data_IF_518396608736
#
_entry.id   IF_518396608736
#
_cell.length_a   1.000
_cell.length_b   1.000
_cell.length_c   1.000
_cell.angle_alpha   90.00
_cell.angle_beta   90.00
_cell.angle_gamma   90.00
#
_symmetry.space_group_name_H-M   'P 1'
#
loop_
_entity.id
_entity.type
_entity.pdbx_description
1 polymer ?
#
# COMPACT_ATOMS: atom_id res chain seq x y z
N UNK A 1 29.91 48.45 41.56
CA UNK A 1 29.14 47.08 41.55
C UNK A 1 28.25 46.88 40.52
N UNK A 2 29.12 46.27 39.40
CA UNK A 2 29.01 45.09 38.77
C UNK A 2 27.59 44.77 38.44
N UNK A 3 26.83 44.58 37.13
CA UNK A 3 27.78 44.19 35.22
C UNK A 3 26.57 44.55 34.48
N UNK A 4 26.32 44.61 33.16
CA UNK A 4 25.83 44.53 32.55
C UNK A 4 24.80 44.43 31.75
N UNK A 5 24.02 45.38 31.13
CA UNK A 5 23.83 45.43 29.36
C UNK A 5 23.11 44.41 29.19
N UNK A 6 21.65 44.19 27.80
CA UNK A 6 21.70 45.25 27.10
C UNK A 6 20.48 45.21 26.39
N UNK A 7 19.74 46.45 26.35
CA UNK A 7 18.35 46.67 25.25
C UNK A 7 18.68 46.17 23.75
N UNK A 8 17.87 45.65 22.92
CA UNK A 8 17.14 46.09 21.65
C UNK A 8 16.13 46.13 21.17
N UNK A 9 15.36 46.61 20.72
CA UNK A 9 14.37 46.89 20.03
C UNK A 9 13.99 48.01 18.90
N UNK A 10 13.41 47.57 17.97
CA UNK A 10 13.33 47.97 16.50
C UNK A 10 14.30 47.33 15.47
N UNK A 11 14.06 46.38 14.22
CA UNK A 11 13.86 47.20 12.94
C UNK A 11 12.86 46.31 12.66
N UNK A 12 11.77 46.60 11.57
CA UNK A 12 10.87 46.10 10.49
C UNK A 12 11.50 47.21 9.23
N UNK A 13 12.12 46.33 8.25
CA UNK A 13 12.01 46.45 7.14
C UNK A 13 13.42 45.73 6.30
N UNK A 14 12.38 45.32 5.39
CA UNK A 14 13.03 44.76 3.63
C UNK A 14 14.00 43.74 3.56
N UNK A 15 13.18 42.69 3.34
CA UNK A 15 13.52 41.31 2.40
C UNK A 15 13.26 41.42 0.91
N UNK A 16 13.99 42.60 0.31
CA UNK A 16 14.41 42.58 -1.21
C UNK A 16 15.51 41.38 -1.45
N UNK A 17 15.03 40.64 -1.94
CA UNK A 17 15.83 40.54 -3.62
C UNK A 17 17.56 40.44 -3.68
N UNK A 18 18.08 39.06 -2.94
CA UNK A 18 19.15 39.00 -3.71
C UNK A 18 19.69 37.89 -4.55
N UNK A 19 19.71 38.17 -5.88
CA UNK A 19 19.56 37.80 -7.16
C UNK A 19 21.26 37.42 -6.90
N UNK A 20 21.92 36.12 -7.23
CA UNK A 20 22.99 36.06 -7.07
C UNK A 20 24.00 34.58 -6.70
N UNK A 21 23.43 33.79 -7.59
CA UNK A 21 24.24 32.52 -7.89
C UNK A 21 24.67 32.49 -9.30
N UNK A 22 25.94 32.87 -9.12
CA UNK A 22 26.49 32.22 -10.81
C UNK A 22 26.65 31.17 -10.74
N UNK A 23 25.60 30.42 -11.27
CA UNK A 23 25.47 28.79 -11.71
C UNK A 23 25.45 28.83 -13.15
N UNK A 24 26.39 27.88 -13.85
CA UNK A 24 26.43 27.37 -14.79
C UNK A 24 25.19 27.11 -16.06
N UNK A 25 25.02 27.41 -16.95
CA UNK A 25 24.35 27.03 -18.45
C UNK A 25 23.02 25.93 -18.33
N UNK A 26 22.28 26.26 -18.15
CA UNK A 26 20.83 25.96 -19.26
C UNK A 26 20.42 24.43 -18.98
N UNK A 27 19.95 24.49 -17.72
CA UNK A 27 18.42 23.14 -17.99
C UNK A 27 17.41 23.78 -17.71
N UNK A 28 17.16 23.82 -19.23
CA UNK A 28 15.37 24.39 -19.41
C UNK A 28 14.70 23.66 -18.05
N UNK A 29 14.26 23.69 -16.92
CA UNK A 29 13.27 22.95 -16.21
C UNK A 29 11.89 22.73 -16.97
N UNK A 30 11.96 21.81 -18.08
CA UNK A 30 10.66 21.27 -18.54
C UNK A 30 9.58 21.38 -17.47
N UNK A 31 8.53 22.23 -18.36
CA UNK A 31 7.35 22.03 -16.84
C UNK A 31 6.67 20.68 -16.98
N UNK A 32 6.44 20.34 -15.89
CA UNK A 32 5.67 18.87 -15.29
C UNK A 32 5.17 19.08 -16.25
N UNK A 33 4.20 18.29 -16.56
CA UNK A 33 2.67 18.27 -17.43
C UNK A 33 2.45 17.30 -16.86
N UNK A 34 1.07 17.80 -16.10
CA UNK A 34 0.20 16.70 -15.39
C UNK A 34 -1.31 15.86 -16.57
N UNK A 35 -1.81 15.07 -16.16
CA UNK A 35 -1.46 13.94 -15.04
C UNK A 35 -0.53 13.16 -15.07
N UNK A 36 -0.61 12.18 -13.84
CA UNK A 36 0.48 11.59 -13.53
C UNK A 36 -0.64 10.30 -13.26
N UNK A 37 -0.12 9.03 -13.74
CA UNK A 37 -0.40 7.67 -13.12
C UNK A 37 0.46 6.74 -12.36
N UNK A 38 0.64 6.37 -11.33
CA UNK A 38 1.39 5.37 -11.17
C UNK A 38 0.49 3.95 -10.21
N UNK A 39 1.16 3.06 -10.65
CA UNK A 39 0.31 2.12 -9.92
C UNK A 39 1.60 0.93 -9.44
N UNK A 40 1.41 -0.18 -8.62
CA UNK A 40 1.86 -1.28 -8.47
C UNK A 40 1.65 -1.97 -9.72
N UNK A 41 2.26 -3.03 -10.09
CA UNK A 41 2.24 -4.26 -10.85
C UNK A 41 1.99 -3.76 -12.21
N UNK A 42 2.01 -4.87 -13.19
CA UNK A 42 2.04 -4.14 -14.75
C UNK A 42 0.75 -4.23 -14.80
N UNK A 43 -0.53 -3.84 -13.91
CA UNK A 43 -1.87 -3.45 -14.37
C UNK A 43 -2.30 -2.54 -15.51
N UNK A 44 -1.98 -2.47 -16.53
CA UNK A 44 -1.78 -1.46 -18.04
C UNK A 44 -3.29 -0.94 -17.45
N UNK A 45 -4.26 -1.81 -18.09
CA UNK A 45 -5.84 -1.56 -17.86
C UNK A 45 -6.47 -0.77 -16.62
N UNK A 46 -5.72 -1.01 -15.67
CA UNK A 46 -6.16 -0.13 -14.03
C UNK A 46 -5.38 1.35 -14.21
N UNK A 47 -3.83 0.90 -15.06
CA UNK A 47 -3.67 2.66 -15.15
C UNK A 47 -3.94 3.03 -16.67
N UNK A 48 -4.82 2.89 -16.80
CA UNK A 48 -5.44 3.15 -18.74
C UNK A 48 -7.10 3.99 -18.21
N UNK A 49 -7.49 3.43 -17.09
CA UNK A 49 -8.77 3.57 -16.97
C UNK A 49 -8.40 4.39 -15.88
N UNK A 50 -7.62 4.93 -14.67
CA UNK A 50 -7.54 5.80 -13.76
C UNK A 50 -6.67 7.40 -15.00
N UNK A 51 -5.90 7.02 -15.81
CA UNK A 51 -5.27 8.06 -16.61
C UNK A 51 -6.86 9.10 -17.52
N UNK A 52 -7.18 8.13 -17.62
CA UNK A 52 -8.92 8.47 -18.45
C UNK A 52 -9.41 9.48 -17.72
N UNK A 53 -9.22 8.74 -16.66
CA UNK A 53 -10.42 9.88 -16.10
C UNK A 53 -9.78 11.05 -15.85
N UNK A 54 -8.23 10.88 -15.27
CA UNK A 54 -7.42 12.11 -14.63
C UNK A 54 -7.41 13.16 -16.01
N UNK A 55 -7.00 12.57 -17.67
CA UNK A 55 -7.42 12.86 -18.46
C UNK A 55 -8.56 14.16 -18.81
N UNK A 56 -9.57 13.65 -18.46
CA UNK A 56 -11.31 14.58 -19.04
C UNK A 56 -11.60 15.55 -18.05
N UNK A 57 -10.52 15.73 -16.95
CA UNK A 57 -10.23 16.96 -16.08
C UNK A 57 -11.15 15.86 -14.62
N UNK A 58 -11.72 15.19 -14.32
CA UNK A 58 -12.12 14.61 -12.70
C UNK A 58 -10.91 14.97 -11.94
N UNK A 59 -11.19 15.07 -10.99
CA UNK A 59 -10.32 14.77 -9.90
C UNK A 59 -9.32 13.78 -9.27
N UNK A 60 -8.33 13.74 -8.90
CA UNK A 60 -7.80 12.75 -8.72
C UNK A 60 -7.90 11.38 -7.75
N UNK A 61 -9.02 11.85 -6.76
CA UNK A 61 -9.44 10.62 -6.29
C UNK A 61 -10.67 9.96 -7.42
N UNK A 62 -10.99 10.73 -7.93
CA UNK A 62 -12.37 9.99 -9.17
C UNK A 62 -11.17 8.81 -9.54
N UNK A 63 -9.94 9.39 -10.04
CA UNK A 63 -9.14 8.71 -11.02
C UNK A 63 -8.68 7.15 -10.12
N UNK A 64 -8.17 7.63 -9.09
CA UNK A 64 -7.85 6.58 -8.45
C UNK A 64 -9.24 5.65 -8.18
N UNK A 65 -10.14 5.99 -7.87
CA UNK A 65 -11.44 5.20 -7.83
C UNK A 65 -11.78 4.46 -8.80
N UNK A 66 -11.68 5.05 -10.35
CA UNK A 66 -11.81 4.36 -11.79
C UNK A 66 -10.44 3.35 -12.12
N UNK A 67 -9.23 3.32 -11.58
CA UNK A 67 -8.19 3.05 -11.76
C UNK A 67 -8.21 1.32 -11.11
N UNK A 68 -8.76 1.62 -9.58
CA UNK A 68 -8.38 0.44 -8.80
C UNK A 68 -10.04 -0.32 -9.21
N UNK A 69 -10.82 0.18 -9.43
CA UNK A 69 -12.65 -0.39 -9.74
C UNK A 69 -12.07 -1.28 -10.74
N UNK A 70 -11.09 -0.79 -11.97
CA UNK A 70 -10.54 -1.54 -13.05
C UNK A 70 -10.53 -2.83 -12.73
N UNK A 71 -9.10 -2.88 -11.25
CA UNK A 71 -8.58 -3.91 -11.06
C UNK A 71 -9.40 -4.70 -10.55
N UNK A 72 -10.61 -4.53 -9.61
CA UNK A 72 -11.25 -5.40 -8.86
C UNK A 72 -12.02 -5.57 -10.46
N UNK A 73 -12.39 -5.65 -10.65
CA UNK A 73 -13.20 -5.77 -12.18
C UNK A 73 -12.95 -7.01 -13.00
N UNK A 74 -11.69 -6.56 -13.37
CA UNK A 74 -10.31 -7.25 -14.15
C UNK A 74 -10.11 -8.62 -13.35
N UNK A 75 -9.69 -8.59 -12.03
CA UNK A 75 -9.02 -9.21 -11.02
C UNK A 75 -7.76 -9.56 -11.50
N UNK A 76 -7.22 -8.76 -11.73
CA UNK A 76 -5.63 -8.39 -12.01
C UNK A 76 -5.24 -9.47 -10.86
N UNK A 77 -3.93 -10.11 -11.95
CA UNK A 77 -3.86 -11.14 -11.44
C UNK A 77 -4.18 -12.52 -10.35
N UNK A 78 -5.56 -12.49 -10.18
CA UNK A 78 -6.43 -13.13 -9.44
C UNK A 78 -6.57 -12.62 -7.93
N UNK A 79 -5.59 -11.52 -7.65
CA UNK A 79 -5.35 -11.10 -6.26
C UNK A 79 -6.30 -10.37 -5.70
N UNK A 80 -7.10 -9.55 -7.03
CA UNK A 80 -7.51 -8.17 -6.36
C UNK A 80 -9.09 -8.54 -6.84
N UNK A 81 -10.13 -8.49 -6.25
CA UNK A 81 -11.84 -8.19 -6.36
C UNK A 81 -12.53 -9.51 -5.96
N UNK A 82 -13.38 -10.12 -6.57
CA UNK A 82 -14.09 -11.23 -6.99
C UNK A 82 -13.30 -12.32 -7.32
N UNK A 83 -13.03 -13.51 -6.47
CA UNK A 83 -12.65 -14.82 -6.61
C UNK A 83 -10.94 -14.61 -6.52
N UNK A 84 -10.32 -13.67 -5.65
CA UNK A 84 -9.83 -13.66 -5.14
C UNK A 84 -9.23 -14.31 -3.77
N UNK A 85 -7.89 -14.38 -3.58
CA UNK A 85 -7.26 -15.02 -2.37
C UNK A 85 -8.14 -15.06 -0.91
N UNK A 86 -8.63 -16.39 -1.58
CA UNK A 86 -10.12 -16.97 -0.18
C UNK A 86 -8.96 -17.19 1.17
N UNK A 87 -9.49 -17.20 2.60
CA UNK A 87 -9.15 -17.43 3.55
C UNK A 87 -8.98 -19.03 3.40
N UNK A 88 -8.80 -19.06 4.97
CA UNK A 88 -8.81 -20.80 5.25
C UNK A 88 -9.65 -21.29 5.23
N UNK A 89 -11.16 -20.36 5.19
CA UNK A 89 -12.54 -21.25 5.31
C UNK A 89 -12.92 -21.41 3.77
N UNK A 90 -12.47 -20.43 3.05
CA UNK A 90 -12.60 -20.88 1.08
C UNK A 90 -13.57 -19.31 0.84
N UNK A 91 -13.23 -18.53 1.50
CA UNK A 91 -14.45 -17.23 1.70
C UNK A 91 -12.98 -16.14 1.14
N UNK A 92 -14.03 -15.21 0.43
CA UNK A 92 -12.96 -13.70 -0.41
C UNK A 92 -13.23 -12.58 0.19
N UNK A 93 -12.52 -11.94 1.00
CA UNK A 93 -12.92 -10.62 1.69
C UNK A 93 -11.67 -9.55 0.76
N UNK A 94 -12.02 -8.50 0.58
CA UNK A 94 -11.66 -7.31 0.15
C UNK A 94 -11.43 -6.27 1.42
N UNK A 95 -10.58 -5.78 1.19
CA UNK A 95 -9.47 -4.43 1.50
C UNK A 95 -9.26 -3.77 0.78
N UNK A 96 -9.60 -2.26 0.87
CA UNK A 96 -9.74 -1.39 0.28
C UNK A 96 -9.37 0.32 1.21
N UNK A 97 -8.81 0.89 0.39
CA UNK A 97 -8.30 2.38 1.31
C UNK A 97 -8.38 3.64 -0.31
N UNK A 98 -8.92 4.58 0.23
CA UNK A 98 -8.73 6.05 -0.47
C UNK A 98 -8.02 7.27 0.41
N UNK A 99 -7.87 7.81 0.06
CA UNK A 99 -7.02 8.90 0.73
C UNK A 99 -6.34 10.28 -0.41
N UNK A 100 -7.44 10.86 0.06
CA UNK A 100 -7.03 12.46 -0.29
C UNK A 100 -6.15 13.35 0.03
N UNK A 101 -4.89 13.86 -0.67
CA UNK A 101 -3.46 14.31 -0.43
C UNK A 101 -3.40 15.67 -0.25
N UNK A 102 -5.06 16.16 -0.39
CA UNK A 102 -4.74 17.95 0.27
C UNK A 102 -6.20 18.08 1.08
N UNK A 103 -6.57 17.09 1.73
CA UNK A 103 -7.90 17.42 3.18
C UNK A 103 -7.48 16.11 4.16
N UNK A 104 -6.55 15.20 3.67
CA UNK A 104 -5.64 14.17 4.17
C UNK A 104 -7.52 13.40 4.56
N UNK A 105 -7.84 13.78 4.65
CA UNK A 105 -9.36 12.48 4.84
C UNK A 105 -8.75 11.38 4.24
N UNK A 106 -9.38 9.83 5.09
CA UNK A 106 -9.21 8.72 4.31
C UNK A 106 -10.22 7.92 4.66
N UNK A 107 -11.14 6.77 3.41
CA UNK A 107 -11.69 6.23 3.61
C UNK A 107 -11.11 4.78 3.94
N UNK A 108 -11.38 3.77 4.81
CA UNK A 108 -11.13 2.62 4.48
C UNK A 108 -12.43 1.53 4.52
N UNK A 109 -11.80 0.04 3.73
CA UNK A 109 -12.87 -1.00 4.52
C UNK A 109 -11.96 -2.11 4.81
N UNK A 110 -12.25 -3.25 5.90
CA UNK A 110 -10.98 -4.16 5.74
C UNK A 110 -12.44 -5.33 6.23
N UNK A 111 -11.18 -6.65 5.78
CA UNK A 111 -12.01 -8.06 5.78
C UNK A 111 -13.58 -7.84 5.10
N UNK A 112 -14.40 -6.77 4.55
CA UNK A 112 -15.22 -6.73 3.84
C UNK A 112 -15.89 -7.87 2.94
N UNK A 113 -16.78 -8.23 3.55
CA UNK A 113 -17.91 -9.46 2.63
C UNK A 113 -18.77 -8.92 1.71
N UNK A 114 -19.10 -10.15 0.54
CA UNK A 114 -20.39 -10.02 0.09
C UNK A 114 -20.78 -8.34 -1.09
N UNK A 115 -19.82 -7.85 -1.35
CA UNK A 115 -19.39 -6.50 -1.75
C UNK A 115 -18.18 -6.37 -2.63
N UNK A 116 -18.55 -6.12 -3.97
CA UNK A 116 -16.73 -6.53 -4.87
C UNK A 116 -16.52 -4.91 -5.47
N UNK A 117 -17.01 -3.82 -4.89
CA UNK A 117 -16.28 -2.59 -5.52
C UNK A 117 -15.89 -1.90 -3.96
N UNK A 118 -14.96 -2.27 -3.60
CA UNK A 118 -14.01 -2.55 -2.48
C UNK A 118 -13.70 -1.21 -2.08
N UNK A 119 -13.30 -0.56 -3.56
CA UNK A 119 -12.41 0.82 -3.71
C UNK A 119 -13.45 2.20 -3.08
N UNK A 120 -14.72 1.70 -4.04
CA UNK A 120 -15.60 2.28 -4.04
C UNK A 120 -16.76 2.63 -2.81
N UNK A 121 -16.18 1.03 -1.78
CA UNK A 121 -17.39 1.01 -0.52
C UNK A 121 -15.71 2.35 0.38
N UNK A 122 -14.74 2.15 0.09
CA UNK A 122 -13.68 2.90 1.18
C UNK A 122 -14.18 4.18 0.78
N UNK A 123 -14.14 4.64 -0.67
CA UNK A 123 -15.05 6.10 -0.86
C UNK A 123 -16.33 7.01 -0.16
N UNK A 124 -16.72 5.78 -0.02
CA UNK A 124 -18.24 5.97 0.67
C UNK A 124 -17.95 6.20 2.11
N UNK A 125 -16.96 5.88 3.09
CA UNK A 125 -16.68 5.82 3.96
C UNK A 125 -16.55 7.20 4.07
N UNK A 126 -14.96 7.66 3.33
CA UNK A 126 -14.77 8.56 3.61
C UNK A 126 -15.86 10.08 2.98
N UNK A 127 -16.87 10.09 2.40
CA UNK A 127 -17.47 10.91 2.01
C UNK A 127 -18.59 10.82 2.80
N UNK A 128 -19.00 10.07 3.66
CA UNK A 128 -20.65 9.82 4.29
C UNK A 128 -20.58 9.52 5.84
N UNK A 129 -19.27 9.24 6.68
CA UNK A 129 -18.86 8.72 7.59
C UNK A 129 -18.09 10.01 8.20
N UNK A 130 -17.61 10.41 9.44
CA UNK A 130 -16.44 10.87 10.50
C UNK A 130 -15.75 9.97 10.50
N UNK A 131 -16.00 8.41 10.32
CA UNK A 131 -15.00 7.63 10.84
C UNK A 131 -14.02 6.98 9.77
N UNK A 132 -12.79 6.73 9.95
CA UNK A 132 -11.94 6.14 8.62
C UNK A 132 -11.89 4.86 8.46
N UNK A 133 -12.33 3.73 8.87
CA UNK A 133 -12.84 2.59 8.72
C UNK A 133 -13.60 1.62 8.80
N UNK A 134 -14.24 1.01 8.35
CA UNK A 134 -15.42 0.28 8.60
C UNK A 134 -14.87 -1.12 8.51
N UNK A 135 -15.11 -2.32 9.09
CA UNK A 135 -14.58 -3.35 9.09
C UNK A 135 -15.46 -4.85 9.31
N UNK A 136 -15.67 -6.20 8.37
CA UNK A 136 -16.54 -7.23 8.34
C UNK A 136 -17.70 -6.94 7.39
N UNK A 137 -19.11 -7.31 8.02
CA UNK A 137 -20.09 -7.63 7.54
C UNK A 137 -20.79 -6.50 7.53
N UNK A 138 -20.26 -5.64 8.62
CA UNK A 138 -21.05 -4.40 9.18
C UNK A 138 -20.59 -3.18 8.04
N UNK A 139 -19.40 -3.18 7.27
CA UNK A 139 -18.63 -2.08 6.58
C UNK A 139 -19.45 -2.92 5.14
N UNK A 140 -20.08 -4.34 4.92
CA UNK A 140 -20.55 -4.61 3.55
C UNK A 140 -21.98 -3.72 4.02
N UNK A 141 -23.03 -3.57 5.06
CA UNK A 141 -23.98 -3.54 5.55
C UNK A 141 -24.09 -1.93 5.34
N UNK A 142 -22.85 -1.12 5.76
CA UNK A 142 -22.80 0.05 5.02
C UNK A 142 -22.58 0.54 3.58
N UNK A 143 -21.63 -0.22 3.26
CA UNK A 143 -21.74 0.00 1.61
C UNK A 143 -23.43 -0.74 0.57
N UNK A 144 -23.98 -1.55 1.06
CA UNK A 144 -25.47 -1.75 0.44
C UNK A 144 -26.53 -0.45 0.96
N UNK A 145 -26.33 -0.02 2.14
CA UNK A 145 -27.35 0.98 2.14
C UNK A 145 -27.03 2.33 1.65
N UNK A 146 -26.05 2.43 1.00
CA UNK A 146 -25.40 3.58 0.14
C UNK A 146 -25.28 2.96 -0.98
N UNK A 147 -26.01 2.20 -1.47
CA UNK A 147 -26.28 2.12 -2.64
C UNK A 147 -25.52 1.69 -3.45
N UNK A 148 -24.40 0.16 -3.07
CA UNK A 148 -23.32 -0.65 -3.84
C UNK A 148 -24.59 -1.85 -3.93
N UNK A 149 -24.44 -2.72 -5.34
CA UNK A 149 -24.72 -3.63 -5.19
C UNK A 149 -23.54 -4.93 -4.06
N UNK A 150 -24.90 -6.01 -3.71
CA UNK A 150 -24.95 -6.91 -2.79
C UNK A 150 -26.29 -7.94 -1.96
N UNK A 151 -25.89 -8.51 -1.18
CA UNK A 151 -24.63 -9.20 -1.10
C UNK A 151 -24.56 -10.63 -2.39
N UNK A 152 -23.34 -10.18 -2.46
CA UNK A 152 -23.02 -11.00 -3.84
C UNK A 152 -22.01 -12.21 -3.04
N UNK A 153 -21.70 -13.34 -3.89
CA UNK A 153 -20.99 -14.27 -3.65
C UNK A 153 -19.75 -13.76 -4.07
N UNK A 154 -18.52 -13.23 -3.32
CA UNK A 154 -17.44 -13.09 -3.70
C UNK A 154 -16.36 -14.05 -4.48
N UNK A 155 -16.81 -15.47 -3.66
CA UNK A 155 -16.10 -17.04 -4.80
C UNK A 155 -15.99 -16.99 -5.99
N UNK A 156 -15.32 -17.05 -6.57
CA UNK A 156 -14.87 -17.82 -8.32
C UNK A 156 -14.97 -18.97 -7.79
N UNK A 157 -14.80 -20.08 -8.91
CA UNK A 157 -14.10 -21.89 -9.30
C UNK A 157 -13.00 -21.55 -8.96
N UNK A 158 -11.98 -20.80 -9.47
CA UNK A 158 -10.86 -20.92 -9.23
C UNK A 158 -10.48 -20.53 -7.71
N UNK A 159 -10.70 -19.96 -6.84
CA UNK A 159 -10.77 -19.51 -5.36
C UNK A 159 -11.03 -21.09 -4.68
N UNK A 160 -12.42 -21.40 -4.96
CA UNK A 160 -13.06 -22.90 -4.67
C UNK A 160 -11.36 -23.83 -5.02
N UNK A 161 -11.46 -24.16 -6.20
CA UNK A 161 -10.24 -25.17 -6.78
C UNK A 161 -9.02 -24.87 -5.75
N UNK A 162 -8.61 -23.83 -5.74
CA UNK A 162 -7.15 -23.13 -4.37
C UNK A 162 -7.38 -23.87 -3.43
N UNK A 163 -8.81 -23.54 -2.60
CA UNK A 163 -8.71 -23.63 -1.00
C UNK A 163 -8.82 -25.38 -1.36
N UNK A 164 -10.14 -25.93 -1.94
CA UNK A 164 -10.30 -27.33 -2.14
C UNK A 164 -8.78 -28.36 -2.15
N UNK A 165 -7.80 -27.56 -3.19
CA UNK A 165 -6.56 -28.40 -3.14
C UNK A 165 -5.03 -28.03 -1.81
N UNK A 166 -5.45 -27.03 -1.80
CA UNK A 166 -5.01 -26.64 0.24
C UNK A 166 -5.50 -27.62 1.00
N UNK A 167 -6.69 -27.32 1.31
CA UNK A 167 -7.25 -28.60 2.57
C UNK A 167 -6.75 -30.23 2.01
N UNK A 168 -6.75 -31.06 0.68
CA UNK A 168 -6.33 -31.68 0.30
C UNK A 168 -4.37 -32.04 0.84
N UNK A 169 -4.11 -31.03 1.18
CA UNK A 169 -2.19 -30.77 1.13
C UNK A 169 -2.46 -30.42 2.75
N UNK A 170 -3.56 -31.14 3.47
CA UNK A 170 -3.29 -31.05 4.99
C UNK A 170 -3.21 -29.56 5.44
N UNK A 171 -3.65 -28.42 4.72
CA UNK A 171 -3.88 -27.33 5.03
C UNK A 171 -2.31 -26.65 5.29
N UNK A 172 -1.33 -26.80 4.39
CA UNK A 172 -0.12 -26.15 3.90
C UNK A 172 0.32 -25.86 2.78
N UNK A 173 0.95 -24.69 2.98
CA UNK A 173 1.45 -23.78 4.22
C UNK A 173 0.21 -22.97 4.90
N UNK A 174 0.46 -22.72 5.96
CA UNK A 174 -0.38 -21.74 6.51
C UNK A 174 0.33 -20.46 7.43
N UNK A 175 -0.79 -19.70 7.92
CA UNK A 175 -0.44 -18.50 8.78
C UNK A 175 0.01 -19.16 10.24
N UNK A 176 -0.41 -20.47 10.67
CA UNK A 176 -0.68 -20.50 12.23
C UNK A 176 1.01 -20.89 12.73
N UNK A 177 0.90 -20.07 13.97
CA UNK A 177 2.59 -20.23 14.91
C UNK A 177 2.35 -20.73 16.09
N UNK A 178 3.30 -21.72 16.70
CA UNK A 178 3.25 -22.48 18.00
C UNK A 178 1.85 -22.89 18.37
N UNK A 179 0.78 -23.35 17.57
CA UNK A 179 -0.11 -24.03 17.57
C UNK A 179 0.11 -25.56 17.12
N UNK A 180 -1.07 -26.29 17.56
CA UNK A 180 -0.69 -27.86 17.46
C UNK A 180 -2.36 -27.95 16.54
N UNK A 181 -2.94 -28.59 15.28
CA UNK A 181 -4.44 -28.38 15.14
C UNK A 181 -4.54 -29.54 15.70
N UNK A 182 -6.25 -29.66 15.58
CA UNK A 182 -6.85 -31.34 16.44
C UNK A 182 -6.58 -32.47 14.98
N UNK A 183 -6.89 -31.44 14.20
CA UNK A 183 -7.10 -32.28 12.88
C UNK A 183 -5.90 -32.03 11.69
N UNK A 184 -5.82 -32.27 10.55
CA UNK A 184 -5.38 -31.81 9.58
C UNK A 184 -5.17 -30.10 9.29
N UNK A 185 -6.43 -29.76 9.70
CA UNK A 185 -6.54 -27.95 9.36
C UNK A 185 -7.12 -27.66 10.53
N UNK A 186 -7.52 -27.94 11.83
CA UNK A 186 -7.75 -27.32 13.20
C UNK A 186 -8.46 -27.91 13.45
N UNK A 187 -9.33 -27.41 14.31
CA UNK A 187 -9.27 -26.18 15.27
C UNK A 187 -7.72 -25.87 15.89
N UNK A 188 -7.46 -25.11 15.81
CA UNK A 188 -5.55 -25.23 16.65
C UNK A 188 -5.69 -24.75 18.08
N UNK A 189 -5.17 -25.34 18.60
CA UNK A 189 -4.55 -25.17 20.03
C UNK A 189 -3.07 -24.52 20.40
N UNK A 190 -3.30 -23.91 22.00
CA UNK A 190 -1.83 -23.49 22.11
C UNK A 190 -1.20 -25.06 22.51
N UNK A 191 0.44 -25.43 22.20
CA UNK A 191 1.11 -26.59 22.02
C UNK A 191 1.60 -26.34 23.62
N UNK A 192 1.12 -27.09 24.66
CA UNK A 192 1.29 -27.41 26.13
C UNK A 192 2.35 -26.74 26.34
N UNK A 193 3.49 -27.74 25.92
CA UNK A 193 5.28 -27.05 25.77
C UNK A 193 5.49 -25.86 25.59
N UNK A 194 5.05 -25.24 25.46
CA UNK A 194 5.15 -23.87 25.41
C UNK A 194 4.93 -23.17 26.45
N UNK A 195 4.34 -23.86 27.81
CA UNK A 195 4.35 -23.05 28.71
C UNK A 195 5.40 -23.10 29.42
N UNK A 196 6.67 -23.70 29.31
CA UNK A 196 8.03 -23.43 29.73
C UNK A 196 8.86 -22.47 29.58
N UNK A 197 8.59 -21.81 28.70
CA UNK A 197 9.09 -20.83 27.94
C UNK A 197 9.07 -18.54 28.47
N UNK A 198 8.16 -18.75 29.67
CA UNK A 198 8.59 -17.55 30.26
C UNK A 198 9.83 -17.31 31.13
N UNK A 199 10.70 -18.18 31.19
CA UNK A 199 11.65 -18.39 31.76
C UNK A 199 13.16 -17.97 30.95
N UNK A 200 13.18 -16.91 30.16
CA UNK A 200 14.07 -16.82 29.30
C UNK A 200 13.72 -15.29 28.45
N UNK A 201 13.83 -13.96 29.47
CA UNK A 201 14.69 -13.11 28.77
C UNK A 201 15.87 -13.18 29.60
N UNK A 202 16.53 -13.33 28.85
CA UNK A 202 18.00 -12.83 29.15
C UNK A 202 18.67 -13.32 27.78
N UNK A 203 19.04 -12.21 27.52
CA UNK A 203 20.47 -11.95 26.51
C UNK A 203 20.38 -12.60 25.40
N UNK A 204 20.10 -12.05 24.13
CA UNK A 204 20.86 -12.09 22.71
C UNK A 204 20.85 -13.51 22.09
N UNK A 205 19.42 -14.27 22.24
CA UNK A 205 19.31 -14.96 21.41
C UNK A 205 18.00 -14.75 19.88
N UNK A 206 18.64 -14.72 18.80
CA UNK A 206 18.17 -14.27 17.52
C UNK A 206 17.26 -15.49 18.00
N UNK A 207 16.38 -15.88 17.92
CA UNK A 207 14.99 -16.50 18.22
C UNK A 207 15.22 -16.34 16.07
N UNK A 208 15.29 -18.00 15.46
CA UNK A 208 15.32 -18.58 14.68
C UNK A 208 13.94 -18.29 13.64
N UNK A 209 13.84 -17.23 13.23
CA UNK A 209 12.60 -17.15 12.23
C UNK A 209 12.59 -18.35 11.35
N UNK A 210 11.86 -19.02 11.23
CA UNK A 210 11.15 -19.82 10.80
C UNK A 210 11.64 -20.05 9.25
N UNK A 211 12.18 -20.60 8.59
CA UNK A 211 12.56 -20.96 7.11
C UNK A 211 11.35 -21.00 5.93
N UNK A 212 10.10 -20.86 6.98
CA UNK A 212 8.60 -21.27 6.06
C UNK A 212 8.32 -20.04 5.62
N UNK A 213 8.86 -18.59 6.26
CA UNK A 213 8.30 -17.51 5.47
C UNK A 213 8.65 -17.04 4.23
N UNK A 214 9.64 -17.53 4.13
CA UNK A 214 9.90 -16.98 1.86
C UNK A 214 9.09 -17.71 1.36
N UNK A 215 8.16 -19.04 2.43
CA UNK A 215 7.35 -19.56 1.14
C UNK A 215 5.86 -19.04 1.19
N UNK A 216 5.55 -18.31 2.19
CA UNK A 216 4.02 -17.74 2.25
C UNK A 216 3.56 -16.40 1.21
N UNK A 217 4.76 -15.52 0.60
CA UNK A 217 4.28 -15.01 0.29
C UNK A 217 5.55 -14.51 -1.34
N UNK A 218 4.91 -14.29 -2.41
CA UNK A 218 5.30 -14.53 -3.93
C UNK A 218 4.51 -13.96 -5.09
N UNK A 219 5.16 -13.59 -5.94
CA UNK A 219 3.81 -12.96 -7.04
C UNK A 219 2.66 -13.38 -7.36
N UNK A 220 1.94 -14.37 -6.46
CA UNK A 220 1.19 -14.98 -6.81
C UNK A 220 0.22 -15.07 -5.25
N UNK A 221 0.70 -14.41 -4.31
CA UNK A 221 0.13 -14.81 -2.90
C UNK A 221 0.42 -13.17 -2.14
N UNK A 222 0.45 -12.21 -2.81
CA UNK A 222 0.50 -10.91 -2.00
C UNK A 222 -0.12 -9.55 -2.44
N UNK A 223 -0.74 -10.18 -3.72
CA UNK A 223 -0.43 -8.77 -4.85
C UNK A 223 -2.10 -7.63 -4.56
N UNK A 224 -1.24 -6.55 -4.36
CA UNK A 224 -2.11 -5.33 -3.62
C UNK A 224 -2.10 -4.46 -5.11
N UNK A 225 -2.97 -3.89 -5.88
CA UNK A 225 -2.84 -2.74 -6.73
C UNK A 225 -2.69 -1.74 -5.31
N UNK A 226 -1.66 -0.66 -5.26
CA UNK A 226 -1.36 0.57 -4.88
C UNK A 226 -1.43 1.45 -6.32
N UNK A 227 -2.40 2.64 -6.09
CA UNK A 227 -2.44 3.39 -7.14
C UNK A 227 -2.01 4.56 -6.69
N UNK A 228 -1.30 5.53 -7.28
CA UNK A 228 -1.06 7.18 -7.08
C UNK A 228 -1.51 7.91 -8.48
N UNK A 229 -2.56 8.82 -8.08
CA UNK A 229 -2.71 10.07 -9.34
C UNK A 229 -2.54 10.95 -9.07
N UNK A 230 -1.57 11.74 -9.30
CA UNK A 230 -1.69 13.55 -9.65
C UNK A 230 -2.73 13.67 -10.70
N UNK A 231 -3.40 14.67 -10.54
CA UNK A 231 -4.19 15.25 -11.45
C UNK A 231 -3.51 16.61 -12.40
N UNK A 232 -4.59 17.34 -13.34
CA UNK A 232 -4.46 18.27 -14.01
C UNK A 232 -4.31 19.25 -13.19
N UNK A 233 -4.59 19.49 -11.85
CA UNK A 233 -4.33 20.33 -10.76
C UNK A 233 -3.38 20.70 -10.69
N UNK A 234 -2.57 19.25 -10.20
CA UNK A 234 -1.29 19.16 -9.55
C UNK A 234 -1.78 18.46 -8.11
N UNK A 235 -2.93 17.72 -8.13
CA UNK A 235 -3.48 17.13 -6.77
C UNK A 235 -3.69 15.78 -6.66
N UNK A 236 -3.12 15.45 -5.53
CA UNK A 236 -2.56 13.89 -5.51
C UNK A 236 -3.32 13.45 -4.32
N UNK A 237 -3.67 11.81 -4.85
CA UNK A 237 -4.75 11.08 -4.54
C UNK A 237 -4.16 9.79 -4.56
N UNK A 238 -4.40 8.94 -3.77
CA UNK A 238 -3.93 7.42 -3.46
C UNK A 238 -4.86 6.61 -3.10
N UNK A 239 -5.01 5.09 -3.73
CA UNK A 239 -6.01 4.28 -3.66
C UNK A 239 -5.37 2.87 -3.47
N UNK A 240 -6.31 2.27 -2.82
CA UNK A 240 -5.30 0.32 -2.60
C UNK A 240 -6.65 -0.47 -2.52
N UNK A 241 -6.79 -1.52 -3.17
CA UNK A 241 -7.06 -2.43 -2.92
C UNK A 241 -6.64 -4.02 -2.87
N UNK A 242 -6.99 -4.96 -2.65
CA UNK A 242 -6.51 -6.00 -1.82
C UNK A 242 -7.82 -7.59 -1.74
N UNK A 243 -7.30 -8.64 -1.95
CA UNK A 243 -8.17 -9.94 -1.40
C UNK A 243 -6.77 -10.44 0.27
N UNK A 244 -5.80 -9.48 0.24
CA UNK A 244 -4.77 -10.04 1.41
C UNK A 244 -3.92 -11.32 0.73
N UNK A 245 -3.67 -11.90 1.97
CA UNK A 245 -3.23 -13.08 1.65
C UNK A 245 -4.11 -14.39 1.91
N UNK A 246 -3.27 -15.01 0.46
CA UNK A 246 -4.55 -16.43 0.33
C UNK A 246 -3.97 -17.28 1.67
N UNK A 247 -4.99 -17.79 1.94
CA UNK A 247 -5.44 -18.92 3.11
C UNK A 247 -4.76 -18.19 4.12
N UNK A 248 -5.41 -16.89 4.63
CA UNK A 248 -4.88 -16.24 5.63
C UNK A 248 -6.04 -16.65 6.60
N UNK A 249 -5.83 -15.91 8.23
CA UNK A 249 -6.56 -16.36 8.83
C UNK A 249 -7.99 -15.12 8.87
N UNK A 250 -9.29 -16.49 9.07
CA UNK A 250 -11.00 -15.49 8.78
C UNK A 250 -10.36 -13.58 9.56
N UNK A 251 -10.68 -12.97 9.09
CA UNK A 251 -10.38 -11.82 10.04
C UNK A 251 -9.14 -11.06 9.54
N UNK A 252 -8.07 -11.85 9.54
CA UNK A 252 -6.91 -11.14 8.85
C UNK A 252 -7.08 -9.74 7.97
N UNK A 253 -6.14 -8.44 8.83
CA UNK A 253 -6.21 -7.37 7.87
C UNK A 253 -5.33 -7.24 7.36
N UNK A 254 -4.28 -6.97 5.96
CA UNK A 254 -3.07 -6.47 5.71
C UNK A 254 -2.62 -5.37 6.16
N UNK A 255 -1.74 -4.80 5.07
CA UNK A 255 -1.91 -3.20 4.89
C UNK A 255 -2.70 -2.55 4.31
N UNK A 256 -2.99 -3.17 3.47
CA UNK A 256 -4.21 -2.69 2.10
C UNK A 256 -5.05 -2.32 2.53
N UNK A 257 -5.64 -1.76 3.58
CA UNK A 257 -6.61 -0.46 4.40
C UNK A 257 -5.96 0.13 4.98
N UNK A 258 -4.73 0.28 5.76
CA UNK A 258 -3.91 1.00 6.26
C UNK A 258 -3.15 2.39 5.66
N UNK A 259 -3.65 4.01 5.86
CA UNK A 259 -3.58 4.55 5.69
C UNK A 259 -1.87 4.71 5.90
N UNK A 260 -0.80 5.11 4.97
CA UNK A 260 0.67 5.17 5.53
C UNK A 260 1.28 3.63 5.60
N UNK A 261 0.69 2.62 5.60
CA UNK A 261 1.66 1.27 4.97
C UNK A 261 1.37 1.14 3.29
N UNK A 262 0.40 0.98 2.80
CA UNK A 262 -0.33 -0.08 1.33
C UNK A 262 0.11 1.60 0.70
N UNK A 263 -0.46 2.55 0.98
CA UNK A 263 -0.58 4.42 0.48
C UNK A 263 -0.56 5.24 1.17
N UNK A 264 0.23 6.31 0.99
CA UNK A 264 0.10 7.50 1.16
C UNK A 264 -0.06 8.67 0.24
N UNK A 265 -0.47 10.02 0.51
CA UNK A 265 -0.70 10.96 -0.36
C UNK A 265 -0.52 12.25 0.69
N UNK A 266 0.49 13.20 0.12
CA UNK A 266 0.43 14.14 0.26
C UNK A 266 0.38 15.46 -0.99
N UNK A 267 -0.12 16.57 -0.92
CA UNK A 267 0.12 17.12 -2.23
C UNK A 267 1.29 18.49 -2.08
N UNK A 268 1.54 18.43 -0.90
CA UNK A 268 2.63 19.57 -1.13
C UNK A 268 4.07 18.73 -1.49
N UNK A 269 4.22 17.49 -1.18
CA UNK A 269 5.20 16.04 -0.87
C UNK A 269 5.23 15.48 -2.28
N UNK A 270 4.17 14.57 -2.36
CA UNK A 270 3.98 13.35 -3.44
C UNK A 270 2.96 12.33 -2.65
N UNK A 271 3.28 10.90 -3.37
CA UNK A 271 2.76 9.77 -2.54
C UNK A 271 3.37 8.87 -3.43
N UNK A 272 3.21 7.44 -1.91
CA UNK A 272 3.85 6.60 -1.87
C UNK A 272 2.79 5.25 -1.78
N UNK A 273 2.82 4.09 -3.12
CA UNK A 273 2.26 3.20 -2.91
C UNK A 273 3.04 1.66 -2.84
N UNK A 274 2.59 0.36 -2.28
CA UNK A 274 3.33 -0.49 -1.56
C UNK A 274 2.64 -2.02 -2.16
N UNK A 275 3.25 -3.09 -1.79
CA UNK A 275 2.95 -4.19 -2.17
C UNK A 275 3.79 -5.45 -1.02
N UNK A 276 3.68 -6.06 -0.62
CA UNK A 276 5.05 -7.04 -0.44
C UNK A 276 4.68 -8.65 0.99
N UNK A 277 5.09 -8.05 2.29
CA UNK A 277 4.04 -9.08 3.44
C UNK A 277 3.74 -7.94 4.24
N UNK A 278 1.79 -7.74 4.21
CA UNK A 278 1.45 -6.87 4.62
C UNK A 278 1.42 -6.91 6.35
N UNK A 279 1.69 -7.61 6.99
CA UNK A 279 1.73 -8.13 8.60
C UNK A 279 3.26 -7.30 9.01
N UNK A 280 4.19 -7.63 7.97
CA UNK A 280 5.37 -6.80 8.09
C UNK A 280 5.79 -5.21 7.88
N UNK A 281 4.50 -5.02 6.64
CA UNK A 281 4.59 -4.12 6.00
C UNK A 281 4.07 -3.11 7.16
N UNK A 282 2.93 -2.95 7.58
CA UNK A 282 2.06 -2.47 8.54
C UNK A 282 2.33 -1.83 9.82
N UNK A 283 4.11 -2.19 10.15
CA UNK A 283 4.40 -2.52 11.25
C UNK A 283 5.59 -1.19 11.38
N UNK A 284 5.74 -0.54 9.80
CA UNK A 284 6.96 0.06 9.24
C UNK A 284 6.50 1.74 8.87
N UNK A 285 5.40 1.18 8.35
CA UNK A 285 4.32 2.17 7.96
C UNK A 285 5.57 2.71 6.51
N UNK A 286 5.82 2.26 5.29
CA UNK A 286 6.66 2.10 4.74
C UNK A 286 6.16 3.66 3.94
N UNK A 287 5.40 3.85 3.32
CA UNK A 287 4.41 4.54 2.12
C UNK A 287 4.46 6.04 3.03
N UNK A 288 4.17 6.24 4.34
CA UNK A 288 4.38 7.26 5.04
C UNK A 288 5.69 7.74 5.43
N UNK A 289 6.64 6.64 5.58
CA UNK A 289 7.99 7.03 5.66
C UNK A 289 8.26 8.04 4.43
N UNK A 290 8.05 7.22 3.42
CA UNK A 290 9.01 7.77 2.27
C UNK A 290 8.33 9.29 1.85
N UNK A 291 7.21 9.18 1.91
CA UNK A 291 6.77 10.59 2.07
C UNK A 291 7.31 11.79 2.52
N UNK A 292 7.17 11.19 4.02
CA UNK A 292 8.32 12.55 5.35
C UNK A 292 9.59 12.39 4.96
N UNK A 293 10.13 10.99 4.34
CA UNK A 293 11.53 11.11 3.81
C UNK A 293 11.58 12.21 2.39
N UNK A 294 10.83 12.41 1.77
CA UNK A 294 10.73 13.04 0.35
C UNK A 294 10.09 14.98 1.31
N UNK A 295 10.15 14.43 2.04
CA UNK A 295 9.06 16.03 2.61
C UNK A 295 10.49 16.81 3.43
N UNK A 296 11.37 16.21 3.84
CA UNK A 296 12.83 16.58 4.48
C UNK A 296 13.59 16.49 3.27
N UNK A 297 13.48 16.49 2.23
CA UNK A 297 14.25 16.93 1.05
C UNK A 297 15.01 15.99 0.06
N UNK A 298 14.55 14.17 0.65
CA UNK A 298 15.34 13.15 -0.06
C UNK A 298 14.38 13.03 -1.32
N UNK A 299 15.28 12.56 -2.35
CA UNK A 299 14.39 12.06 -3.72
C UNK A 299 13.90 11.06 -3.82
N UNK A 300 12.79 10.83 -4.57
CA UNK A 300 11.93 9.26 -4.48
C UNK A 300 12.72 8.41 -4.17
N UNK A 301 13.57 8.29 -5.34
CA UNK A 301 14.39 6.96 -4.86
C UNK A 301 15.47 6.42 -4.04
N UNK A 302 16.05 7.41 -3.24
CA UNK A 302 16.41 7.35 -1.71
C UNK A 302 15.40 7.29 -0.83
N UNK A 303 14.57 8.24 -1.07
CA UNK A 303 13.43 7.62 0.25
C UNK A 303 12.66 6.16 0.25
N UNK A 304 12.51 6.08 -1.03
CA UNK A 304 11.95 4.22 -1.44
C UNK A 304 13.17 2.98 -0.63
N UNK A 305 14.26 3.43 -1.43
CA UNK A 305 15.34 2.66 -0.93
C UNK A 305 15.51 2.56 0.42
N UNK A 306 15.50 4.11 1.29
CA UNK A 306 15.74 4.04 2.78
C UNK A 306 14.66 3.15 3.75
N UNK A 307 13.36 3.27 2.98
CA UNK A 307 12.51 2.92 3.77
C UNK A 307 12.40 1.12 3.19
N UNK A 308 12.41 0.49 2.40
CA UNK A 308 13.33 -0.60 2.62
C UNK A 308 13.95 -1.54 3.07
N UNK A 309 15.16 -0.44 3.02
CA UNK A 309 15.77 -0.86 3.63
C UNK A 309 15.80 -1.13 5.20
N UNK A 310 15.21 -0.04 5.93
CA UNK A 310 14.68 0.17 7.64
C UNK A 310 14.11 -1.23 7.69
N UNK A 311 13.20 -2.00 7.09
CA UNK A 311 12.41 -3.14 7.07
C UNK A 311 13.33 -4.20 7.45
N UNK A 312 13.99 -4.39 5.72
CA UNK A 312 14.73 -5.29 5.94
C UNK A 312 16.16 -5.75 6.80
N UNK A 313 16.16 -4.82 7.61
CA UNK A 313 17.33 -4.55 8.67
C UNK A 313 16.58 -5.37 9.85
N UNK A 314 15.59 -5.35 10.16
CA UNK A 314 14.85 -6.22 11.11
C UNK A 314 14.37 -7.24 10.56
N UNK A 315 13.65 -7.41 9.56
CA UNK A 315 12.93 -9.02 8.80
C UNK A 315 14.35 -8.92 7.35
N UNK A 316 15.19 -9.76 7.25
CA UNK A 316 16.14 -10.05 6.30
C UNK A 316 15.44 -10.85 5.47
N UNK A 317 14.45 -11.13 5.71
CA UNK A 317 13.54 -12.39 4.84
C UNK A 317 12.02 -11.86 4.03
N UNK A 318 12.05 -10.55 4.36
CA UNK A 318 10.76 -10.20 4.05
C UNK A 318 10.77 -9.77 2.55
N UNK A 319 9.58 -9.91 2.13
CA UNK A 319 9.44 -9.77 0.58
C UNK A 319 8.49 -8.53 0.38
N UNK A 320 8.56 -7.60 -0.30
CA UNK A 320 8.05 -6.08 -0.51
C UNK A 320 8.56 -5.07 -1.26
N UNK A 321 7.82 -3.97 -1.84
CA UNK A 321 8.23 -3.00 -2.79
C UNK A 321 7.36 -1.80 -2.57
N UNK A 322 8.07 -0.54 -3.22
CA UNK A 322 7.35 -0.22 -2.85
C UNK A 322 7.71 1.04 -4.41
N UNK A 323 6.52 2.26 -4.79
CA UNK A 323 7.18 3.18 -5.69
C UNK A 323 6.60 4.40 -4.96
N UNK A 324 7.68 5.43 -5.09
CA UNK A 324 7.72 6.62 -4.83
C UNK A 324 7.34 7.55 -5.96
N UNK A 325 6.13 8.77 -5.50
CA UNK A 325 6.41 9.77 -6.53
C UNK A 325 6.30 10.86 -5.66
N UNK A 326 7.48 12.39 -6.19
CA UNK A 326 6.92 13.79 -5.87
C UNK A 326 5.91 14.45 -6.53
N UNK A 327 5.95 15.41 -5.54
CA UNK A 327 4.78 16.52 -7.00
C UNK A 327 5.13 17.41 -8.22
N UNK A 328 6.57 16.76 -8.32
CA UNK A 328 7.13 16.91 -9.43
C UNK A 328 6.81 16.24 -10.40
N UNK A 329 6.59 15.06 -9.87
CA UNK A 329 6.29 13.52 -10.97
C UNK A 329 7.55 13.16 -10.64
N UNK A 330 8.18 13.56 -10.50
CA UNK A 330 9.54 12.65 -10.46
C UNK A 330 9.27 11.09 -9.56
N UNK A 331 9.39 9.94 -10.38
CA UNK A 331 9.20 8.60 -9.43
C UNK A 331 10.50 7.89 -9.65
N UNK A 332 10.26 6.36 -8.57
CA UNK A 332 10.76 5.59 -8.46
C UNK A 332 10.11 4.38 -7.86
N UNK A 333 11.17 3.81 -7.96
CA UNK A 333 10.63 2.10 -7.04
C UNK A 333 11.80 1.67 -6.14
N UNK A 334 12.01 1.05 -4.79
CA UNK A 334 12.56 0.24 -4.48
C UNK A 334 11.58 -1.40 -3.75
N UNK A 335 12.56 -2.24 -3.64
CA UNK A 335 12.10 -3.67 -2.97
C UNK A 335 13.06 -4.48 -2.97
N UNK A 336 12.52 -5.39 -1.77
CA UNK A 336 13.54 -6.38 -1.21
C UNK A 336 12.92 -7.73 -1.34
N UNK A 337 13.41 -8.82 -1.39
CA UNK A 337 12.99 -10.42 -1.33
C UNK A 337 12.70 -10.88 -3.27
N UNK A 338 12.50 -9.67 -3.77
CA UNK A 338 11.79 -10.01 -4.77
C UNK A 338 12.29 -8.77 -5.89
N UNK A 339 12.16 -9.04 -7.23
CA UNK A 339 12.03 -7.83 -8.40
C UNK A 339 10.29 -7.70 -8.50
N UNK A 340 10.28 -5.88 -8.34
CA UNK A 340 9.12 -5.35 -8.15
C UNK A 340 8.85 -5.00 -9.49
N UNK A 341 7.54 -4.29 -9.66
CA UNK A 341 7.46 -3.91 -10.81
C UNK A 341 6.32 -2.69 -10.90
N UNK A 342 6.44 -1.68 -11.86
CA UNK A 342 5.22 -0.65 -11.40
C UNK A 342 5.01 0.27 -13.00
N UNK A 343 3.91 0.41 -12.32
CA UNK A 343 3.32 1.20 -14.09
C UNK A 343 3.36 2.38 -14.01
N UNK A 344 3.33 3.25 -15.07
CA UNK A 344 3.60 5.03 -15.13
C UNK A 344 2.57 5.05 -16.82
N UNK A 345 1.88 6.38 -16.10
CA UNK A 345 1.31 6.86 -17.39
C UNK A 345 1.28 8.41 -17.33
N UNK A 346 2.03 8.67 -18.03
CA UNK A 346 2.05 10.50 -18.23
C UNK A 346 1.94 11.12 -19.16
N UNK A 347 2.11 12.34 -19.54
CA UNK A 347 1.60 13.02 -20.97
C UNK A 347 2.46 12.93 -21.77
N UNK A 348 3.54 12.78 -21.98
CA UNK A 348 5.25 12.52 -22.68
C UNK A 348 4.99 11.26 -23.05
N UNK A 349 4.29 10.34 -22.89
CA UNK A 349 4.01 8.78 -23.43
C UNK A 349 3.58 8.53 -24.20
N UNK A 350 3.46 7.38 -24.91
CA UNK A 350 2.42 6.97 -25.57
C UNK A 350 1.22 6.10 -25.24
N UNK A 351 1.66 5.34 -24.37
CA UNK A 351 0.95 4.54 -23.75
C UNK A 351 1.73 3.90 -22.15
N UNK A 352 1.21 3.48 -21.45
CA UNK A 352 1.83 3.03 -20.06
C UNK A 352 2.51 2.11 -20.28
N UNK A 353 4.10 2.47 -19.44
CA UNK A 353 5.81 2.08 -19.37
C UNK A 353 5.35 1.30 -18.10
N UNK A 354 6.11 0.18 -18.09
CA UNK A 354 6.02 -0.97 -16.87
C UNK A 354 7.87 -0.46 -16.43
N UNK A 355 8.18 -0.45 -15.41
CA UNK A 355 9.19 -0.02 -14.83
C UNK A 355 9.81 -1.74 -13.90
N UNK A 356 10.75 -1.92 -14.12
CA UNK A 356 11.16 -3.16 -13.16
C UNK A 356 12.64 -2.40 -12.46
N UNK A 357 12.06 -3.13 -11.22
CA UNK A 357 13.54 -2.53 -9.56
C UNK A 357 13.73 -3.81 -9.59
N UNK A 358 15.22 -4.25 -9.51
CA UNK A 358 15.47 -5.04 -8.92
C UNK A 358 16.23 -5.23 -7.22
N UNK A 359 16.07 -5.99 -6.25
CA UNK A 359 15.71 -5.61 -5.25
C UNK A 359 17.14 -5.19 -4.52
N UNK A 360 16.78 -4.18 -3.82
CA UNK A 360 18.46 -3.62 -3.27
C UNK A 360 19.18 -4.84 -2.61
N UNK A 361 20.88 -4.23 -3.11
CA UNK A 361 21.51 -5.29 -2.13
C UNK A 361 21.76 -5.05 -0.61
N UNK A 362 21.57 -6.01 -0.48
CA UNK A 362 21.92 -6.00 1.32
C UNK A 362 23.28 -5.40 1.87
N UNK A 363 23.61 -3.92 1.84
CA UNK A 363 25.06 -4.16 2.46
C UNK A 363 24.56 -4.34 3.78
N UNK A 364 25.75 -5.51 4.07
CA UNK A 364 26.09 -6.04 5.52
C UNK A 364 26.50 -4.44 5.92
#
# INVERSE_FOLDING_TARGET
MNETRQSLALVCSNFERNTGIIGTIGDEVRPVKFPLVVSTWPFKEAVRAAWRTAESGLSAIDAVVEGCSACELLRCDGTVGPGGSPDENGETTIDAMVMNGVTMEVGAVAAMRYVSDGIKAARLVMQHTEHTLLVGEQASRFAISMGLPGPTNLSSEESIEKWVNWKKNSCQPNFRKNVLPVNDCGPYHLNSSTKLGEKLFSNNERVGLDESRSYHFGLHNHDTIAMAVIDKKGLIAVGTSTNGATFKIPGRVGDGPIAGSSAYADTEVGACGASGDGDIMMRFLPCYQVVESMRLGMEPKLAAEDAIARIARKYPDFVGGVFAVDNNGIHAGACHGWTFQYSVRSPDMADVVVYTVNPVKSTV
#
